data_IF_393344256987
#
_entry.id   IF_393344256987
#
_cell.length_a   1.000
_cell.length_b   1.000
_cell.length_c   1.000
_cell.angle_alpha   90.00
_cell.angle_beta   90.00
_cell.angle_gamma   90.00
#
_symmetry.space_group_name_H-M   'P 1'
#
loop_
_entity.id
_entity.type
_entity.pdbx_description
1 polymer ?
#
# COMPACT_ATOMS: atom_id res chain seq x y z
N UNK A 1 -6.20 23.16 13.82
CA UNK A 1 -5.66 23.80 12.75
C UNK A 1 -4.68 22.46 12.29
N UNK A 2 -5.47 21.75 10.99
CA UNK A 2 -4.54 20.28 10.47
C UNK A 2 -3.50 20.69 9.24
N UNK A 3 -2.30 21.05 9.24
CA UNK A 3 -1.46 20.74 8.04
C UNK A 3 -0.92 20.15 7.47
N UNK A 4 -1.14 19.48 6.38
CA UNK A 4 -1.22 18.09 5.84
C UNK A 4 0.08 18.07 5.07
N UNK A 5 1.17 17.10 5.12
CA UNK A 5 2.58 17.39 4.26
C UNK A 5 3.10 18.65 4.34
N UNK A 6 4.44 18.38 3.37
CA UNK A 6 5.30 19.78 3.19
C UNK A 6 5.05 21.13 3.01
N UNK A 7 4.14 20.86 1.80
CA UNK A 7 3.84 22.11 0.94
C UNK A 7 3.61 23.56 1.77
N UNK A 8 1.94 23.06 2.50
CA UNK A 8 1.71 24.15 3.48
C UNK A 8 2.52 24.55 4.64
N UNK A 9 3.76 23.59 5.04
CA UNK A 9 4.34 24.08 6.41
C UNK A 9 4.35 25.31 6.51
N UNK A 10 4.99 26.00 5.44
CA UNK A 10 5.45 27.23 5.73
C UNK A 10 4.74 28.38 6.38
N UNK A 11 3.36 27.79 6.52
CA UNK A 11 2.53 28.69 7.08
C UNK A 11 2.21 28.67 7.90
N UNK A 12 2.67 27.93 9.47
CA UNK A 12 3.00 27.40 10.53
C UNK A 12 3.02 28.38 11.04
N UNK A 13 4.43 29.12 11.06
CA UNK A 13 4.44 29.84 11.66
C UNK A 13 4.01 32.06 11.88
N UNK A 14 3.15 31.79 10.69
CA UNK A 14 2.31 32.61 10.23
C UNK A 14 1.21 33.07 10.47
N UNK A 15 0.44 31.76 10.91
CA UNK A 15 -0.95 31.04 11.59
C UNK A 15 -0.26 31.47 13.01
N UNK A 16 0.74 31.17 13.53
CA UNK A 16 1.13 31.26 15.42
C UNK A 16 1.23 32.89 15.41
N UNK A 17 1.97 33.64 14.43
CA UNK A 17 1.85 34.94 14.75
C UNK A 17 0.72 35.81 14.73
N UNK A 18 0.00 35.43 13.74
CA UNK A 18 -1.21 36.17 13.65
C UNK A 18 -2.34 35.67 15.04
N UNK A 19 -2.59 34.41 15.75
CA UNK A 19 -2.88 33.64 16.57
C UNK A 19 -1.86 32.96 17.34
N UNK A 20 -1.51 33.34 18.73
CA UNK A 20 -0.29 32.40 19.05
C UNK A 20 -1.16 30.96 20.13
N UNK A 21 -2.17 31.33 20.22
CA UNK A 21 -3.04 30.49 20.52
C UNK A 21 -3.77 29.35 19.84
N UNK A 22 -3.95 29.17 18.45
CA UNK A 22 -4.09 28.21 17.47
C UNK A 22 -3.14 26.96 17.81
N UNK A 23 -4.31 25.94 17.52
CA UNK A 23 -3.82 24.76 17.84
C UNK A 23 -3.35 24.56 16.19
N UNK A 24 -2.71 23.91 16.17
CA UNK A 24 -1.53 23.21 15.09
C UNK A 24 -1.60 21.64 15.29
N UNK A 25 -1.82 20.56 13.97
CA UNK A 25 -1.39 19.47 13.87
C UNK A 25 -0.83 19.48 12.77
N UNK A 26 0.64 19.32 12.43
CA UNK A 26 1.13 18.68 11.33
C UNK A 26 0.82 17.45 11.09
N UNK A 27 0.85 16.59 9.78
CA UNK A 27 0.34 15.10 9.05
C UNK A 27 1.39 15.18 8.57
N UNK A 28 2.36 14.48 8.33
CA UNK A 28 2.91 13.82 7.34
C UNK A 28 2.80 12.57 6.92
N UNK A 29 2.41 12.47 5.66
CA UNK A 29 2.29 11.45 4.56
C UNK A 29 3.30 10.61 4.40
N UNK A 30 4.32 11.61 3.55
CA UNK A 30 5.21 10.92 3.00
C UNK A 30 6.36 10.48 3.88
N UNK A 31 7.31 9.41 3.19
CA UNK A 31 8.61 8.74 3.62
C UNK A 31 9.28 9.75 3.70
N UNK A 32 9.68 10.55 5.24
CA UNK A 32 10.74 10.97 5.41
C UNK A 32 11.72 9.91 6.07
N UNK A 33 12.90 9.45 5.73
CA UNK A 33 13.88 8.72 6.13
C UNK A 33 14.74 8.95 7.32
N UNK A 34 14.55 8.99 8.40
CA UNK A 34 15.00 9.74 9.47
C UNK A 34 16.67 9.75 9.63
N UNK A 35 17.29 8.38 9.29
CA UNK A 35 18.69 8.12 9.17
C UNK A 35 19.07 9.66 7.91
N UNK A 36 18.37 9.66 6.76
CA UNK A 36 19.11 10.61 5.96
C UNK A 36 18.93 11.87 6.31
N UNK A 37 17.52 12.08 6.65
CA UNK A 37 17.15 13.23 7.33
C UNK A 37 17.90 14.10 8.63
N UNK A 38 18.42 13.04 9.58
CA UNK A 38 19.52 13.10 10.80
C UNK A 38 21.09 13.26 10.02
N UNK A 39 21.45 12.78 8.83
CA UNK A 39 22.94 13.08 8.38
C UNK A 39 23.32 14.25 8.17
N UNK A 40 24.37 15.23 8.77
CA UNK A 40 24.73 16.45 8.68
C UNK A 40 25.56 16.64 7.11
N UNK A 41 24.97 17.36 6.33
CA UNK A 41 26.15 17.65 5.01
C UNK A 41 25.23 17.16 4.03
N UNK A 42 24.33 16.64 4.07
CA UNK A 42 23.36 16.02 3.04
C UNK A 42 22.17 17.00 2.39
N UNK A 43 21.94 16.51 1.02
CA UNK A 43 21.22 17.58 0.72
C UNK A 43 20.02 17.32 1.75
N UNK A 44 19.64 15.76 1.65
CA UNK A 44 18.51 15.03 3.06
C UNK A 44 17.96 16.21 3.71
N UNK A 45 19.40 16.08 4.82
CA UNK A 45 19.17 16.76 5.79
C UNK A 45 19.08 18.84 5.87
N UNK A 46 19.84 19.28 4.84
CA UNK A 46 19.61 20.57 4.55
C UNK A 46 18.10 20.50 4.24
N UNK A 47 17.54 20.02 3.10
CA UNK A 47 16.07 20.30 3.32
C UNK A 47 15.26 19.86 4.55
N UNK A 48 15.66 18.69 5.60
CA UNK A 48 14.57 18.70 6.65
C UNK A 48 14.84 19.82 7.42
N UNK A 49 15.63 20.09 7.71
CA UNK A 49 16.19 21.59 8.41
C UNK A 49 15.72 22.39 8.09
N UNK A 50 15.34 22.87 6.83
CA UNK A 50 14.38 23.86 6.26
C UNK A 50 13.00 23.65 6.14
N UNK A 51 12.19 22.63 6.46
CA UNK A 51 11.09 22.04 6.65
C UNK A 51 10.79 22.14 8.37
N UNK A 52 11.37 21.50 8.96
CA UNK A 52 11.50 22.00 10.37
C UNK A 52 11.68 22.69 11.37
N UNK A 53 12.40 24.09 10.85
CA UNK A 53 12.09 25.64 10.95
C UNK A 53 11.29 25.80 10.99
N UNK A 54 10.34 25.15 10.43
CA UNK A 54 8.48 25.57 10.08
C UNK A 54 7.75 25.05 10.92
N UNK A 55 7.94 23.74 10.53
CA UNK A 55 7.15 22.46 11.31
C UNK A 55 6.89 22.79 12.73
N UNK A 56 8.35 23.01 13.56
CA UNK A 56 8.48 22.80 14.77
C UNK A 56 7.52 23.25 15.77
N UNK A 57 6.73 24.86 15.36
CA UNK A 57 6.07 25.52 15.53
C UNK A 57 4.86 24.48 15.98
N UNK A 58 4.09 23.34 15.02
CA UNK A 58 3.16 22.50 15.21
C UNK A 58 3.15 21.74 16.91
N UNK A 59 2.00 21.88 17.33
CA UNK A 59 1.84 21.48 18.68
C UNK A 59 1.69 19.80 19.07
N UNK A 60 1.01 19.13 17.56
CA UNK A 60 1.51 17.90 17.34
C UNK A 60 2.01 17.31 16.01
N UNK A 61 2.75 15.80 16.32
CA UNK A 61 3.27 15.49 15.17
C UNK A 61 2.63 14.08 14.83
N UNK A 62 1.77 13.47 13.77
CA UNK A 62 1.27 13.22 13.19
C UNK A 62 1.80 11.97 11.82
N UNK A 63 2.53 10.97 12.58
CA UNK A 63 2.95 9.91 10.94
C UNK A 63 2.35 8.96 10.88
N UNK A 64 2.51 8.33 9.97
CA UNK A 64 2.42 6.85 10.03
C UNK A 64 2.97 6.28 10.58
N UNK A 65 2.42 4.79 11.20
CA UNK A 65 3.08 4.04 12.33
C UNK A 65 4.45 3.43 12.29
N UNK A 66 5.56 4.10 11.56
CA UNK A 66 6.46 3.79 11.33
C UNK A 66 7.53 4.81 11.80
N UNK A 67 8.48 4.42 12.55
CA UNK A 67 9.82 5.18 13.12
C UNK A 67 10.52 5.90 12.76
N UNK A 68 11.30 4.60 11.61
CA UNK A 68 12.23 4.66 10.69
C UNK A 68 11.84 5.97 9.18
N UNK A 69 10.11 6.83 9.35
CA UNK A 69 9.86 7.87 8.85
C UNK A 69 9.79 9.37 9.74
N UNK A 70 10.33 8.75 10.83
CA UNK A 70 10.52 10.12 11.97
C UNK A 70 11.57 10.48 11.50
N UNK A 71 12.29 11.73 11.56
CA UNK A 71 13.84 12.48 11.82
C UNK A 71 13.56 12.50 13.49
N UNK A 72 14.82 12.47 13.58
CA UNK A 72 15.72 12.73 15.67
C UNK A 72 14.98 12.88 15.95
N UNK A 73 15.10 14.96 15.10
CA UNK A 73 14.78 15.92 15.63
C UNK A 73 13.28 16.23 16.17
N UNK A 74 12.42 15.68 15.82
CA UNK A 74 11.28 15.71 16.32
C UNK A 74 10.83 15.31 17.79
N UNK A 75 10.21 15.91 18.40
CA UNK A 75 10.38 15.70 20.52
C UNK A 75 9.39 14.35 20.15
N UNK A 76 9.73 13.65 21.21
CA UNK A 76 8.70 11.81 20.87
C UNK A 76 7.45 12.49 21.87
N UNK A 77 7.51 13.55 22.35
CA UNK A 77 5.83 13.75 22.79
C UNK A 77 5.24 14.72 22.17
N UNK A 78 5.53 14.76 21.28
CA UNK A 78 5.06 15.53 20.38
C UNK A 78 4.34 14.38 19.06
N UNK A 79 4.96 13.09 18.69
CA UNK A 79 4.25 12.27 17.88
C UNK A 79 3.35 10.91 18.44
N UNK A 80 2.91 11.52 17.25
CA UNK A 80 1.55 10.74 17.11
C UNK A 80 1.15 9.38 16.06
N UNK A 81 1.17 8.36 15.84
CA UNK A 81 0.71 7.28 15.27
C UNK A 81 -0.49 7.70 14.15
N UNK A 82 -0.86 7.69 13.30
CA UNK A 82 -2.27 7.34 12.86
C UNK A 82 -2.16 6.95 11.25
N UNK A 83 -2.15 5.50 11.01
CA UNK A 83 -2.37 5.18 9.93
C UNK A 83 -2.63 5.41 8.56
N UNK A 84 -2.78 5.38 6.86
CA UNK A 84 -3.35 5.76 6.02
C UNK A 84 -4.43 4.66 6.21
N UNK A 85 -5.57 5.34 5.48
CA UNK A 85 -7.02 4.92 5.79
C UNK A 85 -7.09 4.56 4.37
N UNK A 86 -8.30 3.54 4.22
CA UNK A 86 -9.19 3.22 3.12
C UNK A 86 -10.43 3.53 3.35
N UNK A 87 -11.45 3.64 2.90
CA UNK A 87 -12.69 3.95 2.66
C UNK A 87 -13.71 2.68 2.40
N UNK A 88 -14.59 1.91 2.92
CA UNK A 88 -15.27 0.52 2.27
C UNK A 88 -16.34 0.95 1.30
N UNK A 89 -16.57 2.40 0.80
CA UNK A 89 -17.82 3.06 0.15
C UNK A 89 -17.23 4.04 -0.79
N UNK A 90 -16.19 4.52 -0.54
CA UNK A 90 -15.17 5.29 -1.94
C UNK A 90 -14.77 3.78 -2.79
N UNK A 91 -14.02 4.58 -3.75
CA UNK A 91 -13.16 4.43 -5.01
C UNK A 91 -13.14 3.15 -5.00
N UNK A 92 -11.81 2.59 -4.53
CA UNK A 92 -11.85 0.61 -4.78
C UNK A 92 -12.06 -0.43 -3.86
N UNK A 93 -12.87 0.19 -2.96
CA UNK A 93 -13.58 -0.73 -1.80
C UNK A 93 -15.11 -1.13 -2.38
N UNK A 94 -15.58 -0.26 -2.57
CA UNK A 94 -17.19 0.34 -3.28
C UNK A 94 -17.25 -0.80 -4.14
N UNK A 95 -18.68 -1.43 -3.02
CA UNK A 95 -19.18 -2.96 -3.69
C UNK A 95 -19.69 -2.72 -4.94
N UNK A 96 -18.95 -3.64 -6.23
CA UNK A 96 -19.94 -3.48 -7.04
C UNK A 96 -20.61 -4.83 -7.23
N UNK A 97 -21.96 -4.80 -8.40
CA UNK A 97 -22.51 -6.51 -8.94
C UNK A 97 -21.67 -7.12 -9.92
N UNK A 98 -21.89 -8.18 -10.09
CA UNK A 98 -21.16 -8.60 -11.67
C UNK A 98 -21.52 -8.20 -12.47
N UNK A 99 -22.60 -7.42 -12.93
CA UNK A 99 -22.71 -7.30 -14.23
C UNK A 99 -21.60 -5.63 -14.39
N UNK A 100 -21.61 -5.10 -13.14
CA UNK A 100 -20.53 -4.18 -13.23
C UNK A 100 -19.03 -4.38 -13.56
N UNK A 101 -18.62 -5.43 -13.14
CA UNK A 101 -17.58 -6.35 -12.95
C UNK A 101 -17.38 -6.72 -14.03
N UNK A 102 -18.08 -7.52 -14.99
CA UNK A 102 -18.21 -7.51 -16.12
C UNK A 102 -17.79 -6.68 -17.03
N UNK A 103 -18.51 -5.44 -16.76
CA UNK A 103 -18.09 -4.38 -17.85
C UNK A 103 -16.85 -3.50 -17.51
N UNK A 104 -16.65 -3.55 -16.53
CA UNK A 104 -14.89 -3.35 -15.79
C UNK A 104 -13.60 -4.11 -16.26
N UNK A 105 -13.81 -5.65 -16.27
CA UNK A 105 -13.49 -6.05 -16.95
C UNK A 105 -13.23 -6.05 -18.66
N UNK A 106 -14.28 -5.58 -19.34
CA UNK A 106 -14.71 -5.54 -20.81
C UNK A 106 -13.72 -4.27 -20.83
N UNK A 107 -13.36 -3.47 -20.03
CA UNK A 107 -12.48 -2.31 -20.36
C UNK A 107 -11.41 -2.53 -19.93
N UNK A 108 -10.68 -3.47 -18.97
CA UNK A 108 -9.63 -3.83 -18.75
C UNK A 108 -9.14 -4.37 -20.22
N UNK A 109 -9.64 -5.56 -20.65
CA UNK A 109 -9.40 -6.26 -21.81
C UNK A 109 -9.22 -5.67 -22.86
N UNK A 110 -9.67 -4.40 -23.30
CA UNK A 110 -9.91 -3.02 -24.35
C UNK A 110 -8.40 -2.65 -24.12
N UNK A 111 -7.98 -2.30 -23.02
CA UNK A 111 -6.67 -1.96 -22.66
C UNK A 111 -5.43 -2.49 -23.31
N UNK A 112 -5.75 -3.85 -22.65
CA UNK A 112 -4.76 -5.52 -22.97
C UNK A 112 -4.44 -5.35 -24.59
N UNK A 113 -5.74 -5.07 -25.35
CA UNK A 113 -5.72 -5.58 -26.93
C UNK A 113 -4.90 -4.32 -27.21
N UNK A 114 -5.48 -2.64 -27.13
CA UNK A 114 -4.39 -2.02 -27.00
C UNK A 114 -2.80 -2.04 -27.09
N UNK A 115 -2.47 -2.61 -25.92
CA UNK A 115 -1.12 -2.88 -25.54
C UNK A 115 -0.45 -4.02 -26.66
N UNK A 116 -1.13 -4.65 -27.73
CA UNK A 116 -0.77 -5.86 -28.25
C UNK A 116 -0.73 -7.16 -27.82
N UNK A 117 -1.50 -7.50 -26.32
CA UNK A 117 -1.85 -8.66 -25.70
C UNK A 117 -3.18 -9.12 -25.96
N UNK A 118 -3.15 -10.68 -25.39
CA UNK A 118 -4.32 -11.11 -25.58
C UNK A 118 -5.24 -11.12 -24.36
N UNK A 119 -6.64 -10.54 -24.40
CA UNK A 119 -7.42 -10.90 -22.94
C UNK A 119 -7.37 -11.60 -22.37
N UNK A 120 -7.95 -11.08 -21.03
CA UNK A 120 -7.80 -11.62 -19.74
C UNK A 120 -8.82 -13.15 -20.09
N UNK A 121 -7.97 -14.54 -19.61
CA UNK A 121 -8.93 -15.46 -19.55
C UNK A 121 -9.94 -16.06 -18.21
N UNK A 122 -11.17 -15.21 -18.08
CA UNK A 122 -12.36 -15.13 -17.21
C UNK A 122 -12.17 -16.47 -16.44
N UNK A 123 -12.30 -17.48 -17.39
CA UNK A 123 -11.95 -19.22 -16.69
C UNK A 123 -11.18 -19.66 -15.76
N UNK A 124 -9.57 -19.04 -16.13
CA UNK A 124 -8.59 -19.31 -15.00
C UNK A 124 -8.78 -18.17 -14.21
N UNK A 125 -7.85 -18.58 -12.93
CA UNK A 125 -7.70 -17.71 -11.75
C UNK A 125 -6.57 -16.94 -12.23
N UNK A 126 -6.37 -15.55 -11.51
CA UNK A 126 -4.92 -15.03 -11.87
C UNK A 126 -4.35 -14.32 -10.61
N UNK A 127 -3.31 -14.42 -10.18
CA UNK A 127 -2.77 -13.63 -9.31
C UNK A 127 -2.02 -11.98 -9.78
N UNK A 128 -2.23 -11.11 -8.79
CA UNK A 128 -2.23 -9.94 -9.15
C UNK A 128 -1.27 -9.10 -8.43
N UNK A 129 -0.42 -8.03 -8.58
CA UNK A 129 0.20 -7.08 -8.39
C UNK A 129 -0.30 -5.99 -8.72
N UNK A 130 -1.26 -4.91 -7.60
CA UNK A 130 -1.46 -3.52 -8.32
C UNK A 130 -0.40 -2.64 -7.56
N UNK A 131 0.42 -1.44 -8.86
CA UNK A 131 1.58 -1.32 -8.09
C UNK A 131 1.46 0.17 -9.29
N UNK A 132 2.44 1.09 -8.86
CA UNK A 132 3.10 1.81 -9.62
C UNK A 132 4.48 1.35 -10.47
N UNK A 133 4.84 1.50 -11.61
CA UNK A 133 5.64 1.10 -12.40
C UNK A 133 6.75 1.46 -11.89
N UNK A 134 7.43 1.52 -10.49
CA UNK A 134 7.97 2.41 -10.12
C UNK A 134 9.02 1.36 -9.78
N UNK A 135 10.82 1.79 -10.23
CA UNK A 135 12.07 0.47 -9.22
C UNK A 135 11.48 0.08 -8.10
N UNK A 136 11.12 0.46 -7.64
CA UNK A 136 10.68 -0.29 -5.59
C UNK A 136 9.66 -0.79 -5.39
N UNK A 137 9.38 -1.36 -6.61
CA UNK A 137 7.76 -2.18 -6.30
C UNK A 137 8.09 -3.37 -7.11
N UNK A 138 9.63 -4.00 -7.06
CA UNK A 138 9.75 -5.40 -7.32
C UNK A 138 9.41 -5.97 -8.23
N UNK A 139 8.59 -5.27 -9.31
CA UNK A 139 8.13 -5.87 -10.54
C UNK A 139 8.60 -7.10 -10.83
N UNK A 140 9.68 -6.99 -11.56
CA UNK A 140 11.42 -8.27 -11.94
C UNK A 140 11.23 -9.45 -10.78
N UNK A 141 11.01 -9.01 -9.46
CA UNK A 141 10.36 -10.26 -8.61
C UNK A 141 9.27 -10.87 -8.82
N UNK A 142 8.17 -10.10 -9.29
CA UNK A 142 6.99 -10.62 -9.27
C UNK A 142 6.88 -11.43 -10.60
N UNK A 143 7.38 -11.24 -11.79
CA UNK A 143 8.01 -12.07 -12.97
C UNK A 143 8.97 -13.51 -12.70
N UNK A 144 10.04 -13.29 -11.95
CA UNK A 144 10.49 -14.88 -11.38
C UNK A 144 9.51 -15.29 -10.22
N UNK A 145 8.79 -14.46 -9.32
CA UNK A 145 8.05 -15.57 -8.88
C UNK A 145 7.08 -16.21 -9.53
N UNK A 146 6.27 -15.96 -10.40
CA UNK A 146 5.98 -16.25 -11.33
C UNK A 146 6.26 -17.16 -12.24
N UNK A 147 7.25 -17.28 -12.68
CA UNK A 147 8.04 -17.86 -13.80
C UNK A 147 8.28 -19.13 -12.46
N UNK A 148 8.83 -19.30 -11.20
CA UNK A 148 9.23 -20.45 -10.51
C UNK A 148 7.91 -20.96 -10.03
N UNK A 149 6.95 -20.45 -9.80
CA UNK A 149 5.04 -21.35 -9.17
C UNK A 149 5.08 -22.11 -10.71
N UNK A 150 5.19 -21.38 -12.36
CA UNK A 150 4.55 -22.05 -13.28
C UNK A 150 5.75 -23.79 -13.33
N UNK A 151 7.04 -22.96 -13.18
CA UNK A 151 7.65 -25.19 -13.23
C UNK A 151 7.10 -25.52 -12.02
N UNK A 152 6.72 -25.00 -10.88
CA UNK A 152 6.19 -26.39 -9.82
C UNK A 152 4.71 -26.49 -10.12
N UNK A 153 3.82 -25.72 -10.56
CA UNK A 153 2.72 -26.13 -11.20
C UNK A 153 2.67 -27.27 -12.46
N UNK A 154 3.34 -26.76 -13.26
CA UNK A 154 4.06 -28.11 -14.28
C UNK A 154 4.44 -29.58 -14.23
N UNK A 155 5.31 -29.33 -13.55
CA UNK A 155 5.60 -30.77 -12.80
C UNK A 155 4.84 -31.53 -12.12
N UNK A 156 3.77 -30.83 -11.41
CA UNK A 156 2.67 -31.79 -10.99
C UNK A 156 1.27 -31.61 -11.43
N UNK A 157 1.14 -31.27 -12.71
CA UNK A 157 0.45 -31.07 -13.64
C UNK A 157 -0.96 -30.01 -13.75
N UNK A 158 -0.83 -29.15 -12.86
CA UNK A 158 -1.74 -28.58 -12.60
C UNK A 158 -2.05 -27.72 -13.42
N UNK A 159 -2.93 -26.81 -13.07
CA UNK A 159 -3.48 -25.71 -13.96
C UNK A 159 -2.33 -24.69 -13.78
N UNK A 160 -2.04 -23.74 -14.83
CA UNK A 160 -1.81 -22.54 -14.87
C UNK A 160 -2.20 -21.21 -14.94
N UNK A 161 -2.21 -20.49 -13.50
CA UNK A 161 -2.85 -19.46 -13.55
C UNK A 161 -2.35 -18.11 -14.40
N UNK A 162 -3.17 -16.81 -14.29
CA UNK A 162 -2.36 -16.08 -15.22
C UNK A 162 -1.93 -15.10 -14.34
N UNK A 163 -1.22 -13.94 -14.91
CA UNK A 163 -0.61 -12.76 -13.82
C UNK A 163 -0.99 -11.55 -14.37
N UNK A 164 -1.38 -10.59 -13.67
CA UNK A 164 -1.90 -9.51 -13.38
C UNK A 164 -0.86 -8.39 -13.26
N UNK A 165 -0.22 -7.45 -13.65
CA UNK A 165 0.78 -6.43 -13.49
C UNK A 165 0.21 -5.31 -13.81
N UNK A 166 -0.24 -4.61 -13.03
CA UNK A 166 -0.92 -3.36 -13.32
C UNK A 166 -1.21 -2.24 -11.84
N UNK A 167 -1.48 -0.84 -12.43
CA UNK A 167 -1.76 0.39 -11.41
C UNK A 167 -1.87 1.88 -12.15
N UNK A 168 -2.78 2.53 -11.42
CA UNK A 168 -2.70 4.05 -11.87
C UNK A 168 -0.95 4.41 -12.59
N UNK A 169 -1.30 5.13 -13.64
CA UNK A 169 -0.42 6.14 -14.24
C UNK A 169 -0.26 7.13 -13.43
N UNK A 170 0.66 8.11 -13.52
CA UNK A 170 0.54 9.68 -13.44
C UNK A 170 1.11 10.03 -14.53
N UNK A 171 1.29 11.07 -15.20
CA UNK A 171 1.63 11.85 -16.04
C UNK A 171 2.84 12.13 -15.21
N UNK A 172 3.11 13.06 -13.98
CA UNK A 172 4.58 13.36 -13.82
C UNK A 172 5.11 11.59 -12.89
N UNK A 173 5.07 10.61 -13.26
CA UNK A 173 5.62 9.75 -13.07
C UNK A 173 7.34 9.51 -14.10
N UNK A 174 7.97 9.99 -13.81
CA UNK A 174 9.72 9.91 -15.26
C UNK A 174 10.05 8.51 -15.09
N UNK A 175 9.54 7.32 -13.78
CA UNK A 175 9.88 6.45 -13.60
C UNK A 175 9.58 5.43 -14.14
N UNK A 176 8.22 6.13 -14.59
CA UNK A 176 6.81 4.92 -14.64
C UNK A 176 6.81 4.57 -16.55
N UNK A 177 7.44 5.32 -17.51
CA UNK A 177 7.74 4.30 -18.57
C UNK A 177 9.08 3.45 -18.74
N UNK A 178 10.28 3.87 -17.94
CA UNK A 178 10.76 3.20 -17.87
C UNK A 178 11.00 1.68 -17.77
N UNK A 179 10.30 1.58 -16.27
CA UNK A 179 10.37 0.84 -15.70
C UNK A 179 9.31 -0.35 -17.05
N UNK A 180 7.74 0.42 -16.86
CA UNK A 180 7.46 -0.40 -17.96
C UNK A 180 8.01 -1.25 -19.33
N UNK A 181 9.21 -0.16 -19.71
CA UNK A 181 9.97 -0.75 -21.31
C UNK A 181 10.67 -1.95 -20.50
N UNK A 182 11.17 -2.02 -19.22
CA UNK A 182 12.14 -3.18 -18.78
C UNK A 182 11.13 -4.50 -18.41
N UNK A 183 9.80 -4.10 -17.86
CA UNK A 183 9.01 -5.30 -17.72
C UNK A 183 8.54 -5.81 -19.17
N UNK A 184 8.11 -5.02 -20.21
CA UNK A 184 8.52 -5.48 -21.76
C UNK A 184 9.44 -6.61 -22.31
N UNK A 185 10.45 -6.01 -21.77
CA UNK A 185 11.63 -6.53 -22.88
C UNK A 185 12.05 -8.16 -21.73
N UNK A 186 11.70 -7.82 -20.81
CA UNK A 186 11.74 -8.94 -19.98
C UNK A 186 10.65 -9.98 -20.54
N UNK A 187 9.68 -9.97 -20.74
CA UNK A 187 9.09 -10.87 -21.06
C UNK A 187 8.67 -10.97 -22.78
N UNK A 188 9.71 -10.70 -23.45
CA UNK A 188 10.32 -10.48 -24.81
C UNK A 188 11.29 -11.16 -24.86
N UNK A 189 11.97 -11.74 -23.63
CA UNK A 189 13.71 -12.34 -23.45
C UNK A 189 12.96 -13.96 -23.32
N UNK A 190 13.93 -15.02 -23.04
CA UNK A 190 13.76 -16.16 -22.80
C UNK A 190 13.64 -16.45 -21.50
N UNK A 191 13.11 -16.70 -20.21
CA UNK A 191 12.07 -17.92 -20.62
C UNK A 191 10.74 -17.76 -21.37
N UNK A 192 10.64 -15.88 -20.66
CA UNK A 192 9.21 -15.60 -20.71
C UNK A 192 8.15 -15.45 -21.70
N UNK A 193 9.20 -15.65 -23.35
CA UNK A 193 8.51 -15.65 -24.34
C UNK A 193 7.52 -16.96 -24.60
N UNK A 194 7.76 -17.79 -24.30
CA UNK A 194 6.94 -19.07 -23.84
C UNK A 194 5.92 -19.24 -23.29
N UNK A 195 5.53 -18.05 -22.66
CA UNK A 195 4.66 -18.05 -21.37
C UNK A 195 3.87 -16.18 -21.26
N UNK A 196 4.47 -15.77 -22.09
CA UNK A 196 4.01 -14.03 -22.60
C UNK A 196 2.43 -13.94 -22.43
N UNK A 197 1.58 -14.47 -22.67
CA UNK A 197 0.10 -14.45 -22.87
C UNK A 197 -0.49 -14.74 -21.63
N UNK A 198 -0.02 -15.62 -20.57
CA UNK A 198 -0.19 -16.03 -19.46
C UNK A 198 -0.01 -14.20 -18.53
N UNK A 199 0.96 -13.58 -19.15
CA UNK A 199 0.79 -11.90 -18.20
C UNK A 199 0.51 -10.75 -18.85
N UNK A 200 -0.20 -10.54 -17.87
CA UNK A 200 -1.30 -9.16 -18.62
C UNK A 200 -0.75 -8.21 -17.75
N UNK A 201 -0.23 -7.11 -18.70
CA UNK A 201 1.20 -5.55 -17.97
C UNK A 201 0.08 -4.56 -18.39
N UNK A 202 -0.46 -3.91 -18.00
CA UNK A 202 -0.91 -2.52 -18.12
C UNK A 202 -0.97 -1.32 -17.15
N UNK A 203 -0.54 0.13 -17.84
CA UNK A 203 -0.38 0.73 -17.15
C UNK A 203 -1.86 1.87 -17.17
N UNK A 204 -2.71 2.02 -16.18
CA UNK A 204 -4.37 2.06 -16.55
C UNK A 204 -3.77 3.44 -16.10
N UNK A 205 -4.95 4.33 -16.74
CA UNK A 205 -5.54 5.35 -16.18
C UNK A 205 -6.30 5.50 -15.15
N UNK A 206 -6.62 6.77 -14.15
CA UNK A 206 -7.19 6.72 -12.85
C UNK A 206 -8.69 6.45 -13.23
N UNK A 207 -8.77 5.17 -12.83
CA UNK A 207 -9.62 4.20 -13.30
C UNK A 207 -10.12 2.88 -12.17
N UNK A 208 -10.63 3.38 -11.10
CA UNK A 208 -10.83 2.92 -9.30
C UNK A 208 -11.57 1.37 -9.84
N UNK A 209 -12.23 1.52 -10.60
CA UNK A 209 -13.50 0.69 -10.46
C UNK A 209 -12.50 -0.65 -11.81
N UNK A 210 -12.02 -0.56 -12.35
CA UNK A 210 -11.26 -1.54 -13.03
C UNK A 210 -10.14 -2.08 -12.11
N UNK A 211 -9.35 -1.28 -11.02
CA UNK A 211 -8.76 -1.79 -9.98
C UNK A 211 -9.15 -2.59 -9.18
N UNK A 212 -10.56 -1.99 -8.73
CA UNK A 212 -11.41 -2.75 -7.55
C UNK A 212 -11.93 -3.93 -7.93
N UNK A 213 -12.36 -4.22 -9.13
CA UNK A 213 -12.69 -5.66 -10.24
C UNK A 213 -11.58 -6.32 -9.93
N UNK A 214 -10.29 -5.80 -10.60
CA UNK A 214 -9.14 -6.84 -10.81
C UNK A 214 -8.73 -7.28 -9.45
N UNK A 215 -8.70 -6.68 -8.56
CA UNK A 215 -8.83 -7.02 -6.91
C UNK A 215 -9.74 -8.31 -6.58
N UNK A 216 -10.94 -7.91 -6.95
CA UNK A 216 -12.26 -8.39 -6.30
C UNK A 216 -12.10 -9.67 -7.01
N UNK A 217 -11.56 -10.02 -8.22
CA UNK A 217 -11.69 -11.30 -9.31
C UNK A 217 -10.37 -11.85 -9.07
N UNK A 218 -9.42 -11.44 -8.33
CA UNK A 218 -7.84 -12.42 -8.45
C UNK A 218 -8.30 -13.20 -7.39
N UNK A 219 -7.31 -14.33 -7.31
CA UNK A 219 -7.08 -15.37 -6.43
C UNK A 219 -6.17 -15.19 -5.18
N UNK A 220 -4.56 -14.67 -5.44
CA UNK A 220 -3.86 -14.09 -4.78
C UNK A 220 -3.22 -12.80 -4.98
N UNK A 221 -3.11 -11.76 -4.36
CA UNK A 221 -2.38 -10.98 -4.24
C UNK A 221 -0.96 -10.62 -4.06
N UNK A 222 0.06 -10.46 -4.75
CA UNK A 222 1.44 -9.61 -4.31
C UNK A 222 1.74 -8.63 -4.07
N UNK A 223 1.96 -8.10 -3.23
CA UNK A 223 3.03 -6.99 -2.49
C UNK A 223 4.47 -7.18 -2.48
N UNK A 224 5.64 -7.36 -3.80
CA UNK A 224 6.98 -7.38 -3.59
C UNK A 224 7.58 -6.27 -3.15
N UNK A 225 7.13 -5.57 -2.98
CA UNK A 225 7.95 -3.88 -2.97
C UNK A 225 9.20 -4.14 -2.13
N UNK A 226 10.14 -3.34 -2.66
CA UNK A 226 11.44 -3.56 -1.86
C UNK A 226 11.73 -2.20 -1.05
N UNK A 227 10.93 -1.64 -1.29
CA UNK A 227 10.46 0.21 -0.20
C UNK A 227 9.20 0.34 -0.36
N UNK A 228 8.57 0.38 0.86
CA UNK A 228 7.56 0.80 1.18
C UNK A 228 7.19 1.99 2.05
N UNK A 229 5.97 2.49 1.94
CA UNK A 229 5.54 3.59 2.54
C UNK A 229 4.51 2.03 4.41
N UNK A 230 3.13 2.76 4.29
CA UNK A 230 1.85 1.68 4.91
C UNK A 230 1.32 0.97 3.45
N UNK A 231 1.03 1.55 2.45
CA UNK A 231 0.94 1.05 1.56
C UNK A 231 -0.98 0.42 1.79
N UNK A 232 -1.84 0.93 1.53
CA UNK A 232 -3.14 0.79 1.51
C UNK A 232 -3.52 -0.23 0.91
N UNK A 233 -2.80 -1.13 -0.46
CA UNK A 233 -3.57 -1.92 -1.65
C UNK A 233 -3.38 -2.97 -0.44
N UNK A 234 -2.54 -3.38 0.31
CA UNK A 234 -2.87 -4.59 1.38
C UNK A 234 -4.27 -4.36 2.12
N UNK A 235 -4.41 -3.59 2.62
CA UNK A 235 -5.55 -3.72 3.18
C UNK A 235 -7.12 -3.69 2.40
N UNK A 236 -6.61 -2.98 1.26
CA UNK A 236 -8.13 -3.14 0.15
C UNK A 236 -8.35 -4.70 -0.54
N UNK A 237 -7.13 -5.14 -0.54
CA UNK A 237 -7.01 -6.61 -1.23
C UNK A 237 -7.15 -7.78 0.52
N UNK A 238 -6.89 -7.66 1.62
CA UNK A 238 -7.28 -8.46 2.72
C UNK A 238 -9.37 -8.02 2.61
N UNK A 239 -9.23 -7.10 2.67
CA UNK A 239 -11.02 -6.37 2.97
C UNK A 239 -11.87 -6.99 1.96
N UNK A 240 -11.18 -7.47 0.45
CA UNK A 240 -12.14 -8.39 -0.56
C UNK A 240 -11.90 -9.98 -0.10
N UNK A 241 -11.48 -10.53 0.81
CA UNK A 241 -11.12 -11.86 1.16
C UNK A 241 -9.69 -12.50 0.11
N UNK A 242 -8.77 -11.77 0.08
CA UNK A 242 -7.54 -11.98 -1.15
C UNK A 242 -6.55 -12.08 -0.32
N UNK A 243 -6.07 -13.64 -0.08
CA UNK A 243 -4.65 -13.83 0.58
C UNK A 243 -3.86 -12.49 0.45
N UNK A 244 -2.88 -11.69 0.77
CA UNK A 244 -1.54 -11.25 0.33
C UNK A 244 -0.40 -11.79 0.46
N UNK A 245 0.41 -11.97 -0.40
CA UNK A 245 1.88 -12.77 -0.37
C UNK A 245 2.94 -11.43 -0.59
N UNK A 246 3.26 -10.64 0.62
CA UNK A 246 4.43 -9.86 0.43
C UNK A 246 5.73 -9.91 1.30
N UNK A 247 6.50 -8.57 0.62
CA UNK A 247 7.45 -8.80 0.60
C UNK A 247 7.28 -8.00 2.43
N UNK A 248 8.39 -8.30 3.38
CA UNK A 248 8.43 -7.63 4.48
C UNK A 248 8.88 -6.17 5.20
N UNK A 249 8.44 -5.23 4.16
CA UNK A 249 9.03 -3.80 4.01
C UNK A 249 7.89 -3.07 4.70
N UNK A 250 7.85 -1.90 4.97
CA UNK A 250 7.71 -0.70 5.24
C UNK A 250 6.79 -1.15 6.55
N UNK A 251 5.46 -0.87 6.24
CA UNK A 251 4.68 -0.86 7.29
C UNK A 251 3.82 -2.16 6.96
N UNK A 252 3.93 -3.17 5.67
CA UNK A 252 3.08 -4.05 5.18
C UNK A 252 2.63 -5.25 6.35
N UNK A 253 3.69 -4.99 7.19
CA UNK A 253 3.85 -6.08 8.17
C UNK A 253 3.13 -6.10 9.24
N UNK A 254 2.36 -4.18 9.10
CA UNK A 254 0.95 -4.13 10.12
C UNK A 254 0.05 -4.37 9.85
N UNK A 255 -0.05 -5.17 8.32
CA UNK A 255 -1.47 -5.00 7.96
C UNK A 255 -1.95 -6.60 7.82
N UNK A 256 -0.57 -7.66 7.66
CA UNK A 256 -0.71 -9.19 7.18
C UNK A 256 -0.19 -9.29 8.80
N UNK A 257 -1.41 -10.44 8.76
CA UNK A 257 -1.28 -11.70 9.94
C UNK A 257 -0.59 -12.58 9.34
N UNK A 258 0.55 -12.94 9.42
CA UNK A 258 1.25 -14.23 8.59
C UNK A 258 0.94 -15.27 9.09
N UNK A 259 0.85 -16.42 7.89
CA UNK A 259 0.27 -17.52 7.85
C UNK A 259 -1.72 -17.83 8.08
N UNK A 260 -1.98 -16.46 8.34
CA UNK A 260 -3.45 -16.15 9.34
C UNK A 260 -4.19 -15.83 8.08
N UNK A 261 -3.81 -14.42 7.68
CA UNK A 261 -4.34 -13.81 6.37
C UNK A 261 -3.83 -13.29 4.98
N UNK A 262 -2.51 -13.84 5.21
CA UNK A 262 -1.18 -13.66 4.00
C UNK A 262 -0.27 -14.15 4.77
N UNK A 263 0.83 -14.04 4.06
CA UNK A 263 2.46 -14.77 4.05
C UNK A 263 2.90 -13.58 3.65
N UNK A 264 4.19 -13.25 4.66
CA UNK A 264 5.47 -12.36 5.12
C UNK A 264 6.80 -13.34 4.82
N UNK A 265 7.37 -12.29 3.09
CA UNK A 265 8.17 -12.88 3.34
C UNK A 265 9.94 -11.67 3.01
N UNK A 266 10.70 -12.25 3.21
CA UNK A 266 12.29 -11.54 3.59
C UNK A 266 12.01 -11.00 1.75
N UNK A 267 12.88 -9.46 1.86
CA UNK A 267 12.83 -9.30 0.23
C UNK A 267 14.17 -10.00 -0.55
N UNK A 268 13.90 -10.32 -1.90
CA UNK A 268 14.86 -11.21 -2.13
C UNK A 268 14.21 -12.67 -2.33
N UNK A 269 13.55 -13.07 -1.16
CA UNK A 269 13.21 -14.61 -1.49
C UNK A 269 12.35 -15.07 -2.33
N UNK A 270 12.84 -14.98 -3.37
CA UNK A 270 11.59 -15.17 -4.19
C UNK A 270 11.23 -16.47 -4.75
N UNK A 271 11.85 -17.90 -3.93
CA UNK A 271 11.44 -19.14 -3.87
C UNK A 271 10.47 -19.31 -2.89
N UNK A 272 10.37 -18.40 -1.57
CA UNK A 272 9.56 -18.60 -0.71
C UNK A 272 7.98 -18.41 -1.01
N UNK A 273 8.45 -17.41 -1.83
CA UNK A 273 7.34 -15.95 -2.48
C UNK A 273 6.42 -17.18 -3.22
N UNK A 274 7.12 -18.05 -4.15
CA UNK A 274 6.79 -18.77 -5.09
C UNK A 274 6.03 -20.61 -4.44
N UNK A 275 6.46 -20.42 -3.39
CA UNK A 275 6.09 -21.72 -2.72
C UNK A 275 4.84 -21.26 -1.97
N UNK A 276 4.87 -20.23 -1.53
CA UNK A 276 3.87 -19.76 -0.81
C UNK A 276 2.32 -19.64 -2.19
N UNK A 277 2.55 -19.18 -3.32
CA UNK A 277 1.55 -18.92 -4.31
C UNK A 277 1.63 -20.29 -4.57
N UNK A 278 2.07 -21.28 -4.40
CA UNK A 278 1.50 -23.04 -5.15
C UNK A 278 0.87 -23.56 -3.99
N UNK A 279 0.81 -23.47 -2.56
CA UNK A 279 0.19 -24.04 -1.70
C UNK A 279 -1.09 -23.40 -1.91
N UNK A 280 -0.94 -22.10 -1.79
CA UNK A 280 -2.80 -21.26 -2.14
C UNK A 280 -3.31 -21.08 -3.07
N UNK A 281 -2.53 -22.09 -4.26
CA UNK A 281 -3.18 -22.78 -5.86
C UNK A 281 -3.53 -24.18 -5.77
N UNK A 282 -2.97 -24.95 -4.58
CA UNK A 282 -3.56 -26.39 -4.37
C UNK A 282 -4.13 -26.80 -3.67
N UNK A 283 -3.57 -25.83 -2.61
CA UNK A 283 -4.30 -26.84 -1.22
C UNK A 283 -6.28 -25.35 -0.98
N UNK A 284 -6.40 -26.16 -1.51
CA UNK A 284 -8.05 -25.43 -1.30
C UNK A 284 -8.47 -24.93 -0.08
N UNK A 285 -8.50 -26.22 1.29
CA UNK A 285 -8.73 -25.38 2.06
C UNK A 285 -7.84 -24.64 3.04
N UNK A 286 -6.39 -24.40 2.88
CA UNK A 286 -5.40 -23.55 3.37
C UNK A 286 -6.04 -22.28 2.59
N UNK A 287 -6.24 -22.12 1.64
CA UNK A 287 -6.58 -20.91 0.42
C UNK A 287 -8.26 -20.63 1.12
N UNK A 288 -9.50 -21.31 1.43
CA UNK A 288 -10.37 -20.83 2.07
C UNK A 288 -10.42 -20.40 3.39
N UNK A 289 -9.56 -20.84 4.37
CA UNK A 289 -8.94 -21.00 5.53
C UNK A 289 -8.66 -18.84 5.50
N UNK A 290 -7.49 -19.33 4.17
CA UNK A 290 -6.52 -18.01 4.86
C UNK A 290 -7.86 -16.50 4.39
N UNK A 291 -8.26 -17.60 3.30
CA UNK A 291 -9.02 -16.10 2.37
C UNK A 291 -10.05 -15.57 3.21
N UNK A 292 -11.11 -16.34 4.13
CA UNK A 292 -12.29 -15.77 4.82
C UNK A 292 -11.64 -15.23 6.36
N UNK A 293 -10.24 -15.82 6.60
CA UNK A 293 -9.37 -14.71 7.95
C UNK A 293 -9.24 -13.12 7.43
N UNK A 294 -8.40 -13.21 6.38
CA UNK A 294 -8.55 -11.91 5.30
C UNK A 294 -9.56 -11.22 5.58
N UNK A 295 -11.03 -11.54 4.71
CA UNK A 295 -12.03 -10.75 5.20
C UNK A 295 -12.58 -10.34 6.43
N UNK A 296 -12.16 -11.49 7.42
CA UNK A 296 -12.83 -10.95 8.89
C UNK A 296 -12.05 -10.30 9.65
N UNK A 297 -10.76 -10.27 9.35
CA UNK A 297 -9.30 -9.60 10.30
C UNK A 297 -8.98 -8.66 9.26
N UNK A 298 -9.12 -8.57 8.10
CA UNK A 298 -8.79 -7.27 7.39
C UNK A 298 -9.08 -5.73 8.78
N UNK A 299 -8.10 -4.77 8.41
CA UNK A 299 -8.02 -4.00 9.71
C UNK A 299 -8.50 -3.18 9.41
N UNK A 300 -9.34 -3.13 10.46
CA UNK A 300 -11.04 -2.07 10.35
C UNK A 300 -10.60 -0.87 11.07
N UNK A 301 -8.93 -0.81 11.71
CA UNK A 301 -8.39 0.14 12.25
C UNK A 301 -7.96 0.35 11.13
N UNK A 302 -8.17 0.60 9.83
CA UNK A 302 -7.02 1.01 8.75
C UNK A 302 -8.61 2.07 7.92
N UNK A 303 -9.80 2.10 8.74
CA UNK A 303 -10.88 2.79 7.81
C UNK A 303 -10.73 4.23 8.54
N UNK A 304 -11.84 4.96 7.12
CA UNK A 304 -12.01 6.46 7.35
C UNK A 304 -12.71 6.77 8.50
N UNK A 305 -13.78 6.07 9.11
CA UNK A 305 -14.58 6.29 9.85
C UNK A 305 -13.11 6.21 11.26
N UNK A 306 -13.22 4.95 11.95
CA UNK A 306 -11.77 4.99 13.08
C UNK A 306 -10.87 6.33 12.90
N UNK A 307 -10.21 6.35 11.98
CA UNK A 307 -9.69 7.72 11.13
C UNK A 307 -10.46 8.83 12.21
N UNK A 308 -11.30 8.94 11.41
CA UNK A 308 -12.32 10.19 12.30
C UNK A 308 -12.23 10.75 13.21
N UNK A 309 -12.53 9.71 14.42
CA UNK A 309 -12.58 9.20 15.59
C UNK A 309 -11.49 9.55 16.24
N UNK A 310 -10.10 9.33 15.48
CA UNK A 310 -9.08 9.85 16.05
C UNK A 310 -8.77 11.05 15.95
N UNK A 311 -9.02 11.91 14.68
CA UNK A 311 -8.54 12.96 14.05
C UNK A 311 -9.67 14.42 15.28
N UNK A 312 -11.07 13.33 15.78
CA UNK A 312 -11.79 14.42 16.42
C UNK A 312 -11.35 14.56 17.93
N UNK A 313 -10.46 13.25 18.04
CA UNK A 313 -10.09 12.86 19.86
C UNK A 313 -8.83 13.98 19.82
N UNK A 314 -7.80 13.88 19.25
CA UNK A 314 -6.26 14.90 19.01
C UNK A 314 -7.30 16.28 19.12
N UNK A 315 -8.07 17.15 18.08
CA UNK A 315 -8.81 17.89 18.35
C UNK A 315 -9.65 18.66 19.16
N UNK A 316 -10.06 17.76 20.10
CA UNK A 316 -11.09 17.84 21.09
C UNK A 316 -9.58 18.22 22.38
N UNK A 317 -9.00 17.25 22.64
CA UNK A 317 -7.92 17.40 23.56
C UNK A 317 -7.14 18.59 23.47
N UNK A 318 -6.73 19.08 22.30
CA UNK A 318 -5.92 20.24 22.22
C UNK A 318 -6.96 21.31 22.68
N UNK A 319 -7.95 21.57 22.14
CA UNK A 319 -8.41 22.44 22.49
C UNK A 319 -9.13 22.69 24.41
N UNK A 320 -9.26 21.68 24.57
CA UNK A 320 -9.48 21.58 25.93
C UNK A 320 -8.54 22.10 26.67
N UNK A 321 -7.55 21.95 26.05
CA UNK A 321 -5.56 22.50 27.06
C UNK A 321 -5.33 21.29 27.80
N UNK A 322 -5.68 19.64 27.12
CA UNK A 322 -5.18 18.91 27.58
C UNK A 322 -3.91 18.72 26.76
N UNK A 323 -2.84 18.24 27.14
CA UNK A 323 -1.33 18.21 26.74
C UNK A 323 -1.00 16.56 26.62
N UNK A 324 -1.77 16.23 25.53
CA UNK A 324 -0.98 14.64 25.55
C UNK A 324 0.28 14.65 25.02
N UNK A 325 1.00 13.78 25.38
CA UNK A 325 1.98 12.82 25.32
C UNK A 325 1.71 11.90 24.29
N UNK A 326 2.86 12.15 23.23
CA UNK A 326 2.42 10.72 21.92
C UNK A 326 3.01 10.06 21.93
N UNK A 327 4.89 10.21 22.59
CA UNK A 327 5.54 9.14 22.65
C UNK A 327 5.49 8.08 21.81
N UNK A 328 5.07 8.08 20.16
CA UNK A 328 4.73 6.81 19.39
C UNK A 328 3.79 6.28 19.57
N UNK A 329 2.55 6.76 20.15
CA UNK A 329 1.89 6.13 20.44
C UNK A 329 0.85 6.58 19.32
N UNK A 330 0.00 5.23 19.41
CA UNK A 330 -1.56 4.94 18.40
C UNK A 330 -2.34 6.28 18.96
N UNK A 331 -3.37 7.06 18.59
CA UNK A 331 -4.00 7.94 18.74
C UNK A 331 -5.23 6.87 18.98
N UNK A 332 -5.57 5.88 18.34
CA UNK A 332 -6.79 5.09 18.61
C UNK A 332 -6.82 4.50 19.84
N UNK A 333 -5.30 3.78 20.02
CA UNK A 333 -5.39 3.54 21.26
C UNK A 333 -5.28 4.57 22.25
N UNK A 334 -5.42 5.27 22.17
CA UNK A 334 -5.46 6.52 23.28
C UNK A 334 -7.17 7.28 23.13
N UNK A 335 -7.48 7.41 22.21
CA UNK A 335 -9.02 7.63 22.40
C UNK A 335 -9.90 6.82 22.98
N UNK A 336 -9.64 5.13 22.82
CA UNK A 336 -10.49 3.79 23.04
C UNK A 336 -10.21 3.89 24.62
N UNK A 337 -8.85 4.23 25.14
CA UNK A 337 -8.78 3.84 26.86
C UNK A 337 -9.26 5.51 27.50
N UNK A 338 -9.60 6.96 26.41
CA UNK A 338 -10.10 7.63 27.11
C UNK A 338 -11.86 7.57 27.20
N UNK A 339 -12.51 6.65 26.28
CA UNK A 339 -13.71 6.41 26.29
C UNK A 339 -14.30 5.30 27.39
N UNK A 340 -13.31 4.41 27.42
CA UNK A 340 -13.74 4.16 28.82
C UNK A 340 -14.33 3.97 30.45
N UNK A 341 -13.23 5.72 30.69
CA UNK A 341 -13.16 6.30 31.59
C UNK A 341 -14.81 7.02 31.73
#
# INVERSE_FOLDING_TARGET
IVIDDPQPSGLIPYIKQANPDAKIIYRSHIQIVGSLASQPGTPQRTTWSFLWEKIQHADYFVSHPMKMFIPDDVPAEQIFYMPATTDPLDGLNKPLTEDQMSIYLKQFNALLLQEGQTPLDEKRPYIIQVARFDPSKGIPDVLEAYRKLRDMLEKQQKPIPQLVITGNSSIDDPDGVPVYNLVKRILESEPYTDFVDDVKVVRLPHRDQVLNTLLRKSEVVLQLSLKEGFEVKVTEALMKGKPVVAYKVGGIPLQIQDGITGHLVEVGDITQVAQHLYDLLTDESHYQCMSKAAAELAGKDYLTIPNAICWLYLALQLVNGEKLEGHYQWVRALAQKNLGK
#
